data_IF_579038513880
#
_entry.id   IF_579038513880
#
_cell.length_a   1.000
_cell.length_b   1.000
_cell.length_c   1.000
_cell.angle_alpha   90.00
_cell.angle_beta   90.00
_cell.angle_gamma   90.00
#
_symmetry.space_group_name_H-M   'P 1'
#
loop_
_entity.id
_entity.type
_entity.pdbx_description
1 polymer ?
#
# COMPACT_ATOMS: atom_id res chain seq x y z
N UNK A 1 0.23 -16.25 -36.70
CA UNK A 1 0.90 -14.74 -36.27
C UNK A 1 -0.12 -14.56 -34.55
N UNK A 2 0.17 -14.98 -34.01
CA UNK A 2 -0.37 -15.27 -32.50
C UNK A 2 -0.59 -13.81 -31.84
N UNK A 3 -1.38 -13.11 -31.85
CA UNK A 3 -1.81 -11.78 -31.42
C UNK A 3 -1.50 -11.81 -29.56
N UNK A 4 -0.69 -11.07 -29.58
CA UNK A 4 -0.18 -10.18 -27.39
C UNK A 4 -1.55 -10.32 -26.75
N UNK A 5 -2.76 -10.11 -27.69
CA UNK A 5 -4.05 -10.12 -26.57
C UNK A 5 -4.67 -11.27 -26.00
N UNK A 6 -3.96 -12.41 -26.40
CA UNK A 6 -4.84 -13.86 -26.47
C UNK A 6 -4.38 -14.45 -25.00
N UNK A 7 -3.32 -14.30 -24.27
CA UNK A 7 -2.62 -14.63 -22.80
C UNK A 7 -3.45 -13.74 -21.40
N UNK A 8 -3.97 -12.82 -21.46
CA UNK A 8 -4.61 -12.32 -20.41
C UNK A 8 -5.87 -13.09 -20.01
N UNK A 9 -6.47 -13.75 -20.40
CA UNK A 9 -7.94 -14.14 -19.10
C UNK A 9 -8.40 -15.30 -19.71
N UNK A 10 -7.41 -16.16 -19.93
CA UNK A 10 -7.71 -18.09 -19.64
C UNK A 10 -6.51 -18.64 -19.07
N UNK A 11 -4.85 -18.26 -19.21
CA UNK A 11 -4.09 -18.84 -19.13
C UNK A 11 -3.23 -19.26 -17.61
N UNK A 12 -4.29 -18.33 -16.46
CA UNK A 12 -3.12 -18.12 -15.31
C UNK A 12 -4.14 -19.63 -14.37
N UNK A 13 -5.03 -20.04 -14.95
CA UNK A 13 -5.34 -21.17 -13.67
C UNK A 13 -4.86 -22.27 -13.59
N UNK A 14 -3.93 -22.48 -14.53
CA UNK A 14 -2.82 -24.23 -14.47
C UNK A 14 -2.08 -24.08 -13.60
N UNK A 15 -1.99 -25.00 -12.69
CA UNK A 15 -0.46 -24.83 -12.10
C UNK A 15 0.78 -24.75 -12.27
N UNK A 16 1.11 -25.18 -13.73
CA UNK A 16 2.19 -25.17 -14.39
C UNK A 16 2.36 -23.85 -14.96
N UNK A 17 1.58 -23.17 -15.67
CA UNK A 17 1.74 -21.81 -15.93
C UNK A 17 1.97 -20.58 -15.13
N UNK A 18 1.28 -21.21 -13.56
CA UNK A 18 1.62 -19.93 -12.72
C UNK A 18 2.56 -20.72 -12.24
N UNK A 19 3.44 -21.71 -11.81
CA UNK A 19 4.55 -21.46 -11.39
C UNK A 19 5.52 -20.93 -12.64
N UNK A 20 5.52 -21.16 -13.61
CA UNK A 20 6.24 -20.63 -14.57
C UNK A 20 6.31 -19.28 -15.03
N UNK A 21 5.13 -18.71 -14.61
CA UNK A 21 4.86 -17.16 -14.48
C UNK A 21 5.88 -16.73 -13.19
N UNK A 22 5.71 -17.21 -11.81
CA UNK A 22 5.96 -17.23 -11.04
C UNK A 22 7.75 -16.97 -11.20
N UNK A 23 8.08 -17.89 -11.22
CA UNK A 23 9.72 -18.12 -11.88
C UNK A 23 10.14 -17.43 -12.89
N UNK A 24 9.46 -16.91 -13.69
CA UNK A 24 9.64 -15.63 -14.78
C UNK A 24 10.20 -14.26 -14.12
N UNK A 25 8.60 -13.79 -13.23
CA UNK A 25 9.11 -12.91 -12.76
C UNK A 25 10.39 -12.78 -11.50
N UNK A 26 10.15 -13.90 -10.87
CA UNK A 26 11.29 -13.78 -10.03
C UNK A 26 12.76 -13.47 -10.69
N UNK A 27 12.93 -14.14 -11.52
CA UNK A 27 14.49 -13.79 -12.59
C UNK A 27 14.45 -12.44 -13.20
N UNK A 28 13.41 -12.25 -13.14
CA UNK A 28 13.57 -10.74 -14.11
C UNK A 28 13.60 -9.84 -12.78
N UNK A 29 12.87 -9.64 -11.76
CA UNK A 29 13.09 -8.55 -10.88
C UNK A 29 14.55 -8.71 -9.87
N UNK A 30 14.94 -10.32 -9.96
CA UNK A 30 16.20 -10.78 -9.14
C UNK A 30 17.17 -10.02 -9.90
N UNK A 31 17.05 -9.94 -11.39
CA UNK A 31 18.07 -9.35 -12.50
C UNK A 31 18.16 -8.07 -12.20
N UNK A 32 16.97 -7.47 -11.73
CA UNK A 32 17.54 -6.18 -11.30
C UNK A 32 17.07 -5.42 -10.46
N UNK A 33 17.84 -6.32 -9.18
CA UNK A 33 18.76 -6.56 -7.99
C UNK A 33 17.44 -6.63 -6.90
N UNK A 34 16.30 -7.30 -7.07
CA UNK A 34 15.21 -7.53 -5.79
C UNK A 34 14.97 -8.85 -6.00
N UNK A 35 15.26 -9.70 -4.49
CA UNK A 35 14.64 -10.47 -4.35
C UNK A 35 12.93 -10.73 -4.07
N UNK A 36 12.25 -11.17 -4.78
CA UNK A 36 10.81 -11.41 -4.99
C UNK A 36 10.17 -12.78 -4.42
N UNK A 37 9.18 -12.42 -3.01
CA UNK A 37 8.70 -13.78 -2.56
C UNK A 37 7.51 -13.83 -2.49
N UNK A 38 6.86 -14.85 -3.07
CA UNK A 38 5.32 -14.93 -3.48
C UNK A 38 5.25 -15.51 -1.69
N UNK A 39 3.76 -14.94 -1.40
CA UNK A 39 2.96 -15.53 0.02
C UNK A 39 1.44 -15.85 -0.95
N UNK A 40 1.67 -17.22 -1.41
CA UNK A 40 0.16 -17.68 -1.17
C UNK A 40 -0.76 -18.00 -0.30
N UNK A 41 -1.64 -17.05 -0.14
CA UNK A 41 -2.81 -17.65 1.04
C UNK A 41 -3.10 -19.04 0.78
N UNK A 42 -3.50 -19.49 2.50
CA UNK A 42 -4.21 -20.95 2.29
C UNK A 42 -5.48 -19.94 3.24
N UNK A 43 -6.44 -20.42 2.78
CA UNK A 43 -7.86 -20.09 3.52
C UNK A 43 -8.09 -20.93 3.89
N UNK A 44 -8.63 -19.57 5.17
CA UNK A 44 -9.32 -20.20 6.76
C UNK A 44 -10.91 -19.79 6.85
N UNK A 45 -11.22 -18.35 6.54
CA UNK A 45 -12.56 -18.00 7.18
C UNK A 45 -12.55 -16.84 6.72
N UNK A 46 -13.52 -15.84 6.65
CA UNK A 46 -14.26 -14.73 5.74
C UNK A 46 -14.54 -13.97 7.00
N UNK A 47 -14.72 -12.47 7.28
CA UNK A 47 -15.36 -11.75 7.85
C UNK A 47 -15.61 -11.17 6.69
N UNK A 48 -17.37 -10.49 7.46
CA UNK A 48 -18.31 -9.70 6.39
C UNK A 48 -18.53 -8.46 7.52
N UNK A 49 -18.21 -6.98 6.86
CA UNK A 49 -18.47 -6.25 7.61
C UNK A 49 -19.11 -4.95 6.33
N UNK A 50 -19.30 -3.58 6.63
CA UNK A 50 -19.29 -2.51 5.61
C UNK A 50 -18.52 -1.38 6.24
N UNK A 51 -18.61 -1.16 5.31
CA UNK A 51 -17.32 0.02 5.14
C UNK A 51 -17.28 1.46 4.39
N UNK A 52 -17.21 2.76 4.23
CA UNK A 52 -17.25 4.04 3.41
C UNK A 52 -18.34 3.18 2.11
N UNK A 53 -19.37 2.83 2.73
CA UNK A 53 -20.90 2.96 2.11
C UNK A 53 -21.22 1.46 1.54
N UNK A 54 -19.89 0.18 1.22
CA UNK A 54 -20.26 -0.69 0.71
C UNK A 54 -19.95 -2.24 1.28
N UNK A 55 -20.19 -2.97 1.04
CA UNK A 55 -19.59 -4.62 1.90
C UNK A 55 -18.25 -4.55 1.78
N UNK A 56 -17.48 -4.82 2.72
CA UNK A 56 -16.54 -5.18 2.84
C UNK A 56 -15.71 -6.62 3.43
N UNK A 57 -15.73 -7.74 3.05
CA UNK A 57 -14.99 -8.73 2.90
C UNK A 57 -13.33 -9.30 3.35
N UNK A 58 -13.29 -9.85 4.66
CA UNK A 58 -11.81 -9.70 4.81
C UNK A 58 -11.33 -11.23 4.92
N UNK A 59 -10.97 -11.69 4.06
CA UNK A 59 -10.45 -13.27 3.83
C UNK A 59 -8.90 -13.03 5.31
N UNK A 60 -9.68 -14.12 6.09
CA UNK A 60 -8.36 -14.67 7.28
C UNK A 60 -7.66 -15.69 6.21
N UNK A 61 -6.35 -15.90 6.38
CA UNK A 61 -5.85 -16.59 5.63
C UNK A 61 -4.24 -17.18 6.59
N UNK A 62 -3.96 -18.00 5.94
CA UNK A 62 -2.44 -18.33 6.69
C UNK A 62 -1.21 -18.47 5.12
N UNK A 63 0.02 -18.43 5.78
CA UNK A 63 1.03 -18.56 5.45
C UNK A 63 2.79 -18.90 6.24
N UNK A 64 3.05 -20.08 5.99
CA UNK A 64 4.54 -20.07 6.91
C UNK A 64 5.33 -19.07 6.83
N UNK A 65 5.29 -18.45 5.67
CA UNK A 65 5.99 -16.95 5.40
C UNK A 65 5.92 -15.66 6.34
N UNK A 66 4.87 -16.13 7.29
CA UNK A 66 4.79 -14.90 8.35
C UNK A 66 5.03 -14.90 9.64
N UNK A 67 5.65 -14.19 10.44
CA UNK A 67 6.51 -14.41 11.38
C UNK A 67 5.62 -15.30 12.72
N UNK A 68 5.77 -15.75 13.10
CA UNK A 68 4.83 -16.63 14.47
C UNK A 68 4.42 -15.94 15.59
N UNK A 69 3.18 -15.96 16.36
CA UNK A 69 2.71 -15.23 16.71
C UNK A 69 3.59 -15.42 18.19
N UNK A 70 4.02 -13.97 18.87
CA UNK A 70 4.08 -14.60 20.31
C UNK A 70 3.33 -14.05 21.59
N UNK A 71 3.76 -14.36 22.70
CA UNK A 71 2.55 -14.08 24.05
C UNK A 71 3.56 -14.15 25.07
N UNK A 72 3.54 -13.22 25.41
CA UNK A 72 4.71 -12.60 26.89
C UNK A 72 3.38 -12.07 27.96
N UNK A 73 3.89 -12.80 28.97
CA UNK A 73 3.28 -12.47 30.30
C UNK A 73 2.81 -10.90 30.47
N UNK A 74 1.96 -10.31 30.60
CA UNK A 74 1.41 -9.03 31.02
C UNK A 74 0.49 -8.50 32.20
N UNK A 75 0.58 -7.60 32.03
CA UNK A 75 -0.32 -6.87 33.23
C UNK A 75 -1.74 -6.00 32.32
N UNK A 76 -3.13 -6.07 32.08
CA UNK A 76 -3.62 -6.17 31.91
C UNK A 76 -4.47 -4.63 32.16
N UNK A 77 -5.66 -4.01 31.54
CA UNK A 77 -6.20 -2.53 32.51
C UNK A 77 -6.62 -3.14 33.57
N UNK A 78 -6.08 -2.46 34.73
CA UNK A 78 -6.83 -3.01 35.93
C UNK A 78 -5.98 -3.52 36.52
N UNK A 79 -4.53 -4.07 36.21
CA UNK A 79 -3.63 -4.43 37.20
C UNK A 79 -3.62 -6.09 36.85
N UNK A 80 -5.02 -6.38 36.64
CA UNK A 80 -5.03 -8.38 36.86
C UNK A 80 -4.20 -9.04 35.66
N UNK A 81 -3.07 -10.05 35.87
CA UNK A 81 -2.00 -10.90 35.27
C UNK A 81 -3.08 -11.35 33.95
N UNK A 82 -2.19 -11.46 32.63
CA UNK A 82 -2.91 -11.88 31.67
C UNK A 82 -1.42 -12.25 31.10
N UNK A 83 -1.97 -12.30 29.46
CA UNK A 83 -0.92 -12.39 28.41
C UNK A 83 -1.02 -11.32 27.53
N UNK A 84 -0.27 -10.54 26.77
CA UNK A 84 0.32 -9.89 25.56
C UNK A 84 0.62 -10.51 24.55
N UNK A 85 -0.80 -10.76 23.30
CA UNK A 85 -0.26 -11.22 22.02
C UNK A 85 0.30 -10.23 21.29
N UNK A 86 0.87 -10.92 20.24
CA UNK A 86 1.71 -10.44 19.13
C UNK A 86 1.44 -10.87 17.96
N UNK A 87 0.81 -10.30 17.47
CA UNK A 87 0.13 -11.48 15.82
C UNK A 87 0.52 -10.54 14.48
N UNK A 88 1.84 -10.79 14.26
CA UNK A 88 2.30 -10.33 12.58
C UNK A 88 1.03 -11.19 11.48
N UNK A 89 1.29 -10.02 10.46
CA UNK A 89 0.16 -10.14 9.73
C UNK A 89 0.99 -9.56 8.52
N UNK A 90 0.53 -10.51 7.30
CA UNK A 90 0.75 -9.22 6.05
C UNK A 90 -0.94 -8.59 5.40
N UNK A 91 -1.11 -7.78 4.76
CA UNK A 91 -2.39 -7.02 4.26
C UNK A 91 -2.36 -7.15 2.90
N UNK A 92 -2.91 -7.34 2.05
CA UNK A 92 -3.13 -7.36 0.57
C UNK A 92 -4.24 -6.09 0.24
N UNK A 93 -3.87 -5.29 -0.23
CA UNK A 93 -4.42 -4.06 -1.41
C UNK A 93 -6.01 -4.28 -1.34
N UNK A 94 -7.13 -3.77 -1.45
CA UNK A 94 -8.65 -3.81 -1.19
C UNK A 94 -8.91 -4.13 -2.81
N UNK A 95 -9.19 -5.14 -3.27
CA UNK A 95 -9.47 -5.88 -4.31
C UNK A 95 -11.03 -5.58 -4.79
N UNK A 96 -11.86 -4.64 -5.60
CA UNK A 96 -12.84 -4.69 -6.28
C UNK A 96 -13.53 -5.99 -6.13
N UNK A 97 -14.67 -6.66 -5.72
CA UNK A 97 -15.57 -7.49 -6.62
C UNK A 97 -16.68 -7.67 -6.33
N UNK A 98 -17.63 -8.80 -6.50
CA UNK A 98 -19.29 -8.42 -6.80
C UNK A 98 -19.81 -9.81 -5.57
N UNK A 99 -20.52 -9.08 -4.86
CA UNK A 99 -21.37 -10.23 -4.23
C UNK A 99 -22.10 -10.84 -4.90
N UNK A 100 -23.02 -12.42 -4.60
CA UNK A 100 -23.60 -12.87 -5.22
C UNK A 100 -25.42 -12.15 -5.96
N UNK A 101 -25.58 -10.99 -5.31
CA UNK A 101 -26.28 -9.83 -5.93
C UNK A 101 -26.03 -9.28 -6.41
N UNK A 102 -24.90 -9.43 -7.15
CA UNK A 102 -24.31 -8.24 -8.43
C UNK A 102 -23.79 -7.02 -7.59
N UNK A 103 -23.82 -6.60 -6.21
CA UNK A 103 -23.53 -5.06 -5.56
C UNK A 103 -22.03 -5.29 -5.34
N UNK A 104 -21.83 -4.11 -5.48
CA UNK A 104 -19.62 -3.06 -5.35
C UNK A 104 -19.95 -3.98 -3.98
N UNK A 105 -18.39 -4.90 -3.82
CA UNK A 105 -17.69 -5.27 -2.62
C UNK A 105 -16.47 -5.04 -2.73
N UNK A 106 -15.97 -4.93 -1.54
CA UNK A 106 -14.16 -4.91 -1.70
C UNK A 106 -13.98 -6.10 -0.79
N UNK A 107 -12.53 -7.00 -0.89
CA UNK A 107 -11.65 -8.16 -0.75
C UNK A 107 -10.90 -7.24 0.04
N UNK A 108 -9.90 -7.95 1.04
CA UNK A 108 -9.09 -7.70 1.69
C UNK A 108 -8.84 -9.19 1.75
N UNK A 109 -6.77 -8.99 1.74
CA UNK A 109 -6.63 -10.94 2.45
C UNK A 109 -5.55 -10.27 3.71
N UNK A 110 -5.67 -10.93 4.74
CA UNK A 110 -5.19 -10.59 6.10
C UNK A 110 -4.75 -12.25 6.15
N UNK A 111 -2.85 -12.25 6.19
CA UNK A 111 -2.62 -13.08 6.14
C UNK A 111 -1.78 -13.41 7.46
N UNK A 112 -2.22 -14.24 8.36
CA UNK A 112 -1.08 -14.64 9.47
C UNK A 112 -0.19 -15.82 9.08
N UNK A 113 0.86 -15.96 10.30
CA UNK A 113 1.38 -17.37 10.27
C UNK A 113 -0.02 -18.56 11.09
N UNK A 114 0.23 -19.77 10.18
CA UNK A 114 -0.80 -20.95 10.40
C UNK A 114 -0.77 -21.43 12.34
N UNK A 115 0.77 -21.25 13.39
CA UNK A 115 0.33 -21.39 14.46
C UNK A 115 -1.04 -20.27 15.31
N UNK A 116 -0.99 -19.37 14.27
CA UNK A 116 -1.89 -17.89 15.24
C UNK A 116 -3.38 -18.63 15.18
N UNK A 117 -3.70 -19.42 14.13
CA UNK A 117 -5.07 -19.42 13.76
C UNK A 117 -5.38 -21.26 14.35
N UNK A 118 -4.47 -21.98 14.51
CA UNK A 118 -4.38 -22.95 15.41
C UNK A 118 -4.71 -22.84 17.02
N UNK A 119 -4.00 -21.97 17.43
CA UNK A 119 -3.72 -21.15 18.40
C UNK A 119 -5.63 -20.20 19.34
N UNK A 120 -6.08 -20.11 17.95
CA UNK A 120 -7.15 -19.03 18.22
C UNK A 120 -8.58 -20.08 17.92
N UNK A 121 -8.22 -21.11 16.98
CA UNK A 121 -9.28 -21.84 16.91
C UNK A 121 -9.81 -22.84 18.64
N UNK A 122 -8.92 -22.78 19.09
CA UNK A 122 -9.02 -23.65 20.78
C UNK A 122 -9.26 -22.23 21.42
N UNK A 123 -9.35 -21.37 21.28
CA UNK A 123 -9.20 -20.25 22.32
C UNK A 123 -10.32 -19.10 21.86
N UNK A 124 -11.48 -18.78 21.64
CA UNK A 124 -12.58 -17.56 21.78
C UNK A 124 -12.30 -16.46 21.84
N UNK A 125 -11.13 -15.65 23.39
CA UNK A 125 -10.95 -14.43 22.83
C UNK A 125 -9.81 -14.52 22.10
N UNK A 126 -8.78 -15.36 22.01
CA UNK A 126 -7.69 -15.66 21.06
C UNK A 126 -8.48 -15.19 19.73
N UNK A 127 -9.31 -15.54 19.16
CA UNK A 127 -10.27 -15.49 18.01
C UNK A 127 -10.78 -14.30 17.77
N UNK A 128 -11.05 -13.62 18.92
CA UNK A 128 -11.74 -12.18 18.99
C UNK A 128 -10.34 -11.17 19.36
N UNK A 129 -9.20 -11.47 19.27
CA UNK A 129 -8.22 -10.82 19.28
C UNK A 129 -7.33 -10.85 17.70
N UNK A 130 -7.22 -11.95 17.26
CA UNK A 130 -7.22 -11.94 15.86
C UNK A 130 -7.91 -11.52 14.83
N UNK A 131 -9.12 -11.66 15.24
CA UNK A 131 -10.33 -10.43 14.35
C UNK A 131 -10.19 -9.76 14.54
N UNK A 132 -10.11 -8.85 15.18
CA UNK A 132 -9.86 -7.53 15.90
C UNK A 132 -8.23 -6.82 15.72
N UNK A 133 -7.46 -7.44 15.20
CA UNK A 133 -6.21 -7.15 14.38
C UNK A 133 -6.40 -7.32 12.88
N UNK A 134 -7.08 -8.22 12.81
CA UNK A 134 -7.19 -8.10 11.16
C UNK A 134 -7.75 -6.84 10.81
N UNK A 135 -9.19 -6.52 11.31
CA UNK A 135 -9.97 -5.13 11.18
C UNK A 135 -9.29 -3.94 11.09
N UNK A 136 -8.61 -4.26 12.16
CA UNK A 136 -7.86 -2.87 12.53
C UNK A 136 -6.47 -2.73 11.70
N UNK A 137 -5.84 -3.52 11.18
CA UNK A 137 -4.78 -3.47 10.31
C UNK A 137 -5.71 -2.68 8.71
N UNK A 138 -6.67 -3.60 8.18
CA UNK A 138 -7.35 -3.05 7.41
C UNK A 138 -8.02 -1.51 7.27
N UNK A 139 -8.70 -0.92 8.69
CA UNK A 139 -8.30 0.50 8.99
C UNK A 139 -7.50 1.74 9.14
N UNK A 140 -6.66 1.18 9.49
CA UNK A 140 -4.92 2.11 9.80
C UNK A 140 -4.31 1.93 8.24
N UNK A 141 -4.46 0.53 7.50
CA UNK A 141 -3.76 0.70 6.53
C UNK A 141 -4.15 1.48 5.20
N UNK A 142 -5.87 1.64 5.11
CA UNK A 142 -6.43 2.02 4.05
C UNK A 142 -6.96 3.38 4.74
N UNK A 143 -7.07 3.67 5.61
CA UNK A 143 -7.68 5.01 6.42
C UNK A 143 -8.98 4.98 6.43
N UNK A 144 -9.94 4.04 6.12
CA UNK A 144 -11.11 3.74 6.17
C UNK A 144 -11.95 3.13 7.43
N UNK A 145 -12.89 3.48 7.96
CA UNK A 145 -13.63 3.29 9.17
C UNK A 145 -14.90 2.18 8.48
N UNK A 146 -14.43 0.76 9.39
CA UNK A 146 -15.10 -0.39 9.51
C UNK A 146 -16.84 -0.79 10.50
N UNK A 147 -18.36 -0.68 10.34
CA UNK A 147 -18.64 -1.14 10.81
C UNK A 147 -18.40 -2.53 11.91
N UNK A 148 -17.70 -2.17 13.24
CA UNK A 148 -17.05 -3.00 14.09
C UNK A 148 -18.68 -3.97 14.80
N UNK A 149 -19.70 -3.03 15.13
CA UNK A 149 -20.54 -3.32 15.50
C UNK A 149 -21.23 -4.33 14.90
N UNK A 150 -20.90 -4.68 13.39
CA UNK A 150 -21.85 -5.90 11.96
C UNK A 150 -20.70 -6.36 11.72
N UNK A 151 -19.54 -6.92 12.30
CA UNK A 151 -18.39 -8.21 11.77
C UNK A 151 -19.51 -9.36 11.66
N UNK A 152 -19.81 -10.15 10.56
CA UNK A 152 -20.15 -11.37 10.55
C UNK A 152 -18.71 -12.36 10.02
N UNK A 153 -18.66 -13.68 10.82
CA UNK A 153 -17.92 -14.70 10.28
C UNK A 153 -18.72 -15.24 9.02
N UNK A 154 -18.14 -15.46 8.34
CA UNK A 154 -19.29 -16.41 6.99
C UNK A 154 -18.83 -17.96 7.19
N UNK A 155 -19.27 -19.16 6.82
CA UNK A 155 -19.22 -20.63 6.86
C UNK A 155 -17.96 -20.66 5.45
N UNK A 156 -17.99 -19.60 4.17
CA UNK A 156 -17.05 -20.04 3.58
C UNK A 156 -15.53 -19.54 4.01
N UNK A 157 -14.92 -20.15 3.65
CA UNK A 157 -13.41 -20.10 3.76
C UNK A 157 -12.58 -19.18 2.63
N UNK A 158 -13.22 -18.74 2.11
CA UNK A 158 -12.33 -17.64 0.93
C UNK A 158 -13.65 -16.72 0.49
N UNK A 159 -13.24 -15.60 0.20
CA UNK A 159 -14.03 -14.68 -0.81
C UNK A 159 -13.26 -14.32 -1.76
N UNK A 160 -13.46 -14.55 -3.32
CA UNK A 160 -13.11 -14.37 -4.59
C UNK A 160 -12.12 -15.61 -5.21
N UNK A 161 -11.22 -15.17 -5.63
CA UNK A 161 -9.91 -15.87 -6.44
C UNK A 161 -8.85 -15.90 -5.36
N UNK A 162 -7.94 -16.35 -4.68
CA UNK A 162 -7.06 -16.50 -4.30
C UNK A 162 -5.97 -15.65 -5.28
N UNK A 163 -5.20 -14.35 -4.48
CA UNK A 163 -4.06 -13.87 -5.02
C UNK A 163 -2.69 -13.76 -4.50
N UNK A 164 -1.70 -14.03 -5.10
CA UNK A 164 -0.18 -14.45 -4.33
C UNK A 164 0.02 -12.78 -4.16
N UNK A 165 0.26 -12.73 -2.46
CA UNK A 165 0.98 -11.26 -2.03
C UNK A 165 2.28 -11.37 -2.80
N UNK A 166 3.17 -10.57 -3.18
CA UNK A 166 4.65 -10.44 -3.67
C UNK A 166 5.20 -9.48 -2.71
N UNK A 167 6.49 -10.27 -1.86
CA UNK A 167 7.13 -9.13 -1.16
C UNK A 167 8.42 -8.92 -1.95
N UNK A 168 8.79 -8.07 -1.95
CA UNK A 168 9.55 -7.42 -2.82
C UNK A 168 10.68 -6.79 -2.31
N UNK A 169 12.03 -7.39 -1.89
CA UNK A 169 13.32 -6.83 -1.23
C UNK A 169 14.47 -6.58 -1.88
N UNK A 170 15.07 -5.41 -2.22
CA UNK A 170 16.81 -4.85 -2.56
C UNK A 170 17.26 -6.16 -1.98
N UNK A 171 18.09 -6.43 -2.86
CA UNK A 171 19.63 -7.43 -3.14
C UNK A 171 20.57 -6.04 -2.23
N UNK A 172 21.28 -6.41 -1.36
CA UNK A 172 22.11 -5.83 -0.35
C UNK A 172 23.18 -6.02 -1.57
N UNK A 173 23.49 -4.93 -1.94
CA UNK A 173 25.17 -4.84 -3.06
C UNK A 173 25.32 -4.82 -4.45
N UNK A 174 23.68 -5.27 -5.03
CA UNK A 174 23.00 -5.01 -6.18
C UNK A 174 22.58 -3.63 -6.46
N UNK A 175 23.23 -2.87 -7.31
CA UNK A 175 23.01 -2.05 -8.07
C UNK A 175 22.03 -1.88 -8.70
N UNK A 176 20.90 -1.05 -8.45
CA UNK A 176 19.48 -1.63 -9.19
C UNK A 176 19.58 -1.00 -10.84
N UNK A 177 19.65 -1.84 -11.80
CA UNK A 177 19.74 -1.52 -13.52
C UNK A 177 18.20 -1.03 -13.42
N UNK A 178 17.88 -0.22 -13.26
CA UNK A 178 16.46 0.31 -13.91
C UNK A 178 16.61 -0.06 -15.51
N UNK A 179 15.22 -0.91 -15.78
CA UNK A 179 15.17 -1.19 -17.20
C UNK A 179 14.39 -0.10 -17.66
N UNK A 180 15.42 0.46 -18.66
CA UNK A 180 14.99 1.86 -19.73
C UNK A 180 14.35 1.46 -20.58
N UNK A 181 13.04 1.51 -20.35
CA UNK A 181 12.08 1.36 -21.27
C UNK A 181 12.56 2.43 -22.46
N UNK A 182 12.44 1.68 -23.87
CA UNK A 182 12.87 2.33 -24.85
C UNK A 182 11.55 3.27 -25.25
N UNK A 183 10.47 3.24 -24.67
CA UNK A 183 9.76 4.29 -24.87
C UNK A 183 9.56 5.79 -24.16
N UNK A 184 10.74 5.69 -23.07
CA UNK A 184 11.35 7.25 -22.76
C UNK A 184 12.44 7.98 -23.77
N UNK A 185 12.51 7.33 -24.85
CA UNK A 185 13.29 8.08 -26.09
C UNK A 185 12.78 8.59 -26.61
N UNK A 186 11.58 9.52 -26.08
CA UNK A 186 10.42 10.49 -26.95
C UNK A 186 11.15 11.85 -26.38
N UNK A 187 11.73 12.58 -26.17
CA UNK A 187 11.80 13.86 -26.75
C UNK A 187 13.60 14.48 -25.93
N UNK A 188 14.62 14.49 -26.86
CA UNK A 188 16.04 15.31 -27.06
C UNK A 188 17.18 14.15 -26.33
N UNK A 189 17.78 14.13 -27.42
CA UNK A 189 18.96 13.31 -27.39
C UNK A 189 20.07 13.07 -26.24
N UNK A 190 19.60 14.08 -25.32
CA UNK A 190 20.33 14.10 -24.15
C UNK A 190 19.82 14.30 -22.63
N UNK A 191 18.88 13.47 -23.19
CA UNK A 191 18.22 13.39 -21.73
C UNK A 191 18.09 11.54 -21.28
N UNK A 192 19.01 11.42 -20.72
CA UNK A 192 18.47 9.88 -19.79
C UNK A 192 17.90 9.57 -18.87
N UNK A 193 17.94 8.08 -18.72
CA UNK A 193 16.17 7.72 -18.69
C UNK A 193 15.84 8.78 -17.29
N UNK A 194 14.39 8.92 -16.84
CA UNK A 194 14.21 9.73 -15.69
C UNK A 194 13.16 8.76 -14.92
N UNK A 195 14.32 7.79 -14.26
CA UNK A 195 14.05 7.88 -13.05
C UNK A 195 12.69 8.30 -12.28
N UNK A 196 11.70 7.91 -11.62
CA UNK A 196 10.80 9.00 -10.82
C UNK A 196 11.50 9.70 -9.77
N UNK A 197 11.76 11.11 -9.63
CA UNK A 197 12.35 11.80 -9.05
C UNK A 197 12.11 11.34 -7.46
N UNK A 198 12.76 11.75 -6.28
CA UNK A 198 12.94 11.78 -4.84
C UNK A 198 11.96 13.07 -4.68
N UNK A 199 12.27 14.21 -5.01
CA UNK A 199 11.90 15.26 -5.01
C UNK A 199 10.98 16.41 -6.37
N UNK A 200 9.96 17.01 -6.23
CA UNK A 200 10.11 18.11 -7.53
C UNK A 200 10.98 19.54 -6.67
N UNK A 201 11.22 20.15 -7.36
CA UNK A 201 11.74 21.15 -7.05
C UNK A 201 11.12 22.01 -8.26
N UNK A 202 10.14 23.11 -7.75
CA UNK A 202 9.38 24.19 -8.44
C UNK A 202 10.55 25.67 -8.24
N UNK A 203 10.63 26.56 -8.92
CA UNK A 203 10.85 27.76 -8.55
C UNK A 203 10.30 28.85 -9.38
N UNK A 204 9.37 29.48 -8.43
CA UNK A 204 8.70 30.19 -8.94
C UNK A 204 8.95 32.29 -8.99
N UNK A 205 9.39 32.84 -10.04
CA UNK A 205 9.89 34.45 -9.66
C UNK A 205 8.63 34.99 -9.59
N UNK A 206 8.95 35.98 -8.75
CA UNK A 206 7.78 37.14 -8.03
C UNK A 206 7.82 38.07 -7.75
N UNK A 207 9.00 38.49 -8.73
CA UNK A 207 9.47 39.78 -9.27
C UNK A 207 9.26 40.99 -8.01
N UNK A 208 7.63 41.34 -7.84
CA UNK A 208 6.91 42.32 -7.02
C UNK A 208 6.37 41.90 -5.82
N UNK A 209 6.55 40.53 -5.40
CA UNK A 209 6.26 40.55 -4.15
C UNK A 209 7.55 40.86 -2.96
N UNK A 210 7.42 41.36 -1.90
CA UNK A 210 8.05 41.93 -0.90
C UNK A 210 8.55 41.08 0.17
N UNK A 211 7.18 40.36 0.86
CA UNK A 211 7.42 39.02 1.49
C UNK A 211 7.11 37.84 1.54
N UNK A 212 7.16 36.98 1.74
CA UNK A 212 6.22 35.58 1.71
C UNK A 212 5.10 35.35 2.42
N UNK A 213 5.14 36.22 3.35
CA UNK A 213 3.51 36.18 3.75
C UNK A 213 2.24 36.84 3.04
N UNK A 214 2.71 37.29 1.86
CA UNK A 214 1.46 38.03 0.88
C UNK A 214 1.40 37.09 -0.10
N UNK A 215 1.59 35.45 0.12
CA UNK A 215 1.55 34.56 -0.86
C UNK A 215 1.05 33.09 0.20
N UNK A 216 0.18 32.47 -0.26
CA UNK A 216 -0.85 31.14 0.01
C UNK A 216 0.06 30.30 -0.75
N UNK A 217 0.59 29.00 -0.33
CA UNK A 217 1.23 28.05 -1.31
C UNK A 217 -0.15 26.27 -0.83
N UNK A 218 -0.49 26.07 -1.67
CA UNK A 218 -1.59 24.89 -0.96
C UNK A 218 -1.09 23.85 -2.20
N UNK A 219 -0.55 22.86 -1.59
CA UNK A 219 -0.23 21.80 -1.96
C UNK A 219 -0.96 19.91 -1.63
N UNK A 220 -1.48 19.45 -2.57
CA UNK A 220 -2.44 18.75 -3.23
C UNK A 220 -1.58 17.19 -3.78
N UNK A 221 -2.33 15.87 -3.68
CA UNK A 221 -1.55 14.76 -4.03
C UNK A 221 -0.26 15.29 -5.54
N UNK A 222 -1.53 15.90 -6.54
CA UNK A 222 -1.22 15.84 -7.97
C UNK A 222 -1.10 17.46 -8.15
N UNK A 223 -0.99 18.14 -7.36
CA UNK A 223 -1.52 19.61 -7.79
C UNK A 223 -0.75 20.58 -6.85
N UNK A 224 -0.26 22.06 -7.40
CA UNK A 224 0.07 22.32 -6.30
C UNK A 224 -1.13 24.10 -6.84
N UNK A 225 -0.90 24.81 -5.79
CA UNK A 225 -1.79 25.84 -6.23
C UNK A 225 -1.47 27.17 -5.45
N UNK A 226 -0.47 28.16 -6.28
CA UNK A 226 -0.31 29.44 -5.00
C UNK A 226 -0.91 30.82 -5.62
N UNK A 227 -1.34 31.44 -4.56
CA UNK A 227 -2.58 32.86 -4.55
C UNK A 227 -1.77 33.56 -3.46
N UNK A 228 -1.70 34.83 -4.29
CA UNK A 228 -1.04 35.97 -3.90
C UNK A 228 -2.44 37.14 -4.23
N UNK A 229 -2.53 38.29 -3.05
CA UNK A 229 -3.75 39.35 -3.63
C UNK A 229 -2.87 40.14 -4.25
N UNK A 230 -1.88 41.11 -3.35
CA UNK A 230 -0.75 42.25 -3.40
C UNK A 230 0.52 42.01 -3.66
N UNK A 231 0.97 41.69 -4.46
CA UNK A 231 0.55 41.72 -6.06
C UNK A 231 -0.50 40.51 -6.15
N UNK A 232 -1.56 40.46 -7.06
CA UNK A 232 -2.05 39.27 -7.57
C UNK A 232 -1.50 38.89 -8.45
N UNK A 233 -1.09 37.23 -7.69
CA UNK A 233 -0.56 36.39 -8.56
C UNK A 233 -1.65 35.11 -8.42
N UNK A 234 -1.40 34.51 -9.00
CA UNK A 234 -2.47 33.09 -9.04
C UNK A 234 -1.48 31.77 -9.75
N UNK A 235 -1.29 31.03 -9.24
CA UNK A 235 -0.37 29.71 -10.24
C UNK A 235 -1.17 28.46 -9.77
N UNK A 236 -1.90 27.50 -11.00
CA UNK A 236 -2.34 26.37 -10.82
C UNK A 236 -1.61 25.12 -11.59
N UNK A 237 -0.84 24.59 -10.98
CA UNK A 237 0.34 23.58 -11.63
C UNK A 237 -0.10 21.89 -11.21
N UNK A 238 -0.28 21.40 -12.18
CA UNK A 238 -0.98 20.23 -11.63
C UNK A 238 0.50 19.66 -12.39
N UNK A 239 0.62 18.65 -10.95
CA UNK A 239 2.12 17.57 -10.88
C UNK A 239 1.94 16.29 -11.22
N UNK A 240 3.38 16.35 -12.41
CA UNK A 240 3.23 14.50 -12.93
C UNK A 240 3.61 13.80 -12.12
N UNK A 241 3.50 14.12 -11.24
CA UNK A 241 3.74 12.62 -9.78
C UNK A 241 3.35 13.01 -8.46
N UNK A 242 2.37 12.27 -7.50
CA UNK A 242 1.89 12.56 -6.68
C UNK A 242 3.22 12.79 -5.32
N UNK A 243 2.98 13.65 -4.27
CA UNK A 243 3.52 14.33 -3.73
C UNK A 243 3.27 13.99 -1.96
N UNK A 244 3.89 14.09 -1.57
CA UNK A 244 3.56 13.88 0.21
C UNK A 244 2.83 15.42 0.61
N UNK A 245 1.89 16.03 0.92
CA UNK A 245 1.96 17.18 1.22
C UNK A 245 2.05 17.54 2.42
N UNK A 246 2.64 16.87 3.73
CA UNK A 246 2.75 17.47 4.60
C UNK A 246 4.39 17.49 4.80
N UNK A 247 4.73 16.98 4.06
CA UNK A 247 6.35 17.14 4.25
C UNK A 247 6.68 18.24 2.96
N UNK A 248 6.64 18.79 2.25
CA UNK A 248 6.78 19.95 1.35
C UNK A 248 7.89 21.06 2.23
N UNK A 249 8.71 21.40 1.82
CA UNK A 249 9.30 22.95 2.13
C UNK A 249 9.08 24.08 1.42
N UNK A 250 9.21 24.78 1.76
CA UNK A 250 8.87 26.29 1.11
C UNK A 250 9.74 27.81 1.49
N UNK A 251 11.03 28.05 0.65
CA UNK A 251 12.05 29.05 0.98
C UNK A 251 11.68 30.46 -0.27
N UNK A 252 11.39 31.42 0.47
CA UNK A 252 11.27 32.66 -0.30
C UNK A 252 12.53 33.52 -0.59
N UNK A 253 13.34 33.88 -1.65
CA UNK A 253 14.31 34.45 -1.42
C UNK A 253 14.22 35.79 -1.87
N UNK A 254 14.19 36.84 -1.16
CA UNK A 254 14.05 38.24 -0.83
C UNK A 254 15.21 39.15 -1.88
N UNK A 255 16.19 38.80 -2.14
CA UNK A 255 16.95 39.00 -2.94
C UNK A 255 16.99 38.98 -4.26
N UNK A 256 16.40 37.44 -4.79
CA UNK A 256 16.18 37.30 -6.33
C UNK A 256 14.69 37.18 -6.18
N UNK A 257 13.85 37.39 -5.47
CA UNK A 257 12.11 37.60 -5.92
C UNK A 257 11.82 36.46 -6.11
N UNK A 258 12.31 35.30 -5.47
CA UNK A 258 12.12 33.91 -6.01
C UNK A 258 11.58 32.54 -4.85
N UNK A 259 10.49 32.29 -4.88
CA UNK A 259 10.28 31.06 -4.16
C UNK A 259 10.51 30.15 -4.62
N UNK A 260 11.18 29.25 -3.96
CA UNK A 260 11.37 28.16 -4.09
C UNK A 260 10.78 26.72 -3.41
N UNK A 261 9.84 26.02 -4.01
CA UNK A 261 8.96 25.03 -3.00
C UNK A 261 9.55 23.43 -3.53
N UNK A 262 10.32 22.61 -2.31
CA UNK A 262 10.43 21.34 -2.49
C UNK A 262 9.62 19.83 -2.15
N UNK A 263 8.71 19.50 -2.74
CA UNK A 263 8.03 18.76 -2.74
C UNK A 263 8.12 17.12 -2.72
N UNK A 264 8.19 16.49 -1.55
CA UNK A 264 9.05 14.98 -1.91
C UNK A 264 7.92 14.25 -2.80
N UNK A 265 8.21 13.67 -3.73
CA UNK A 265 7.43 12.74 -4.16
C UNK A 265 7.36 11.81 -3.87
N UNK A 266 5.73 10.74 -3.67
CA UNK A 266 5.78 9.85 -2.83
C UNK A 266 6.39 8.53 -3.78
N UNK A 267 6.94 7.52 -3.18
CA UNK A 267 7.66 6.35 -3.78
C UNK A 267 6.47 5.99 -4.73
N UNK A 268 7.03 5.06 -5.57
CA UNK A 268 6.04 4.44 -6.13
C UNK A 268 5.80 3.21 -5.24
N UNK A 269 4.02 3.12 -4.70
CA UNK A 269 3.63 2.49 -3.84
C UNK A 269 3.56 1.31 -4.43
N UNK A 270 4.32 0.35 -4.63
CA UNK A 270 4.54 -1.09 -5.35
C UNK A 270 3.29 -1.59 -3.85
N UNK A 271 2.15 -2.18 -4.76
CA UNK A 271 1.39 -2.45 -3.99
C UNK A 271 1.46 -3.84 -3.23
N UNK A 272 2.83 -4.20 -2.88
CA UNK A 272 3.54 -5.35 -2.46
C UNK A 272 3.14 -5.08 -0.75
N UNK A 273 2.42 -5.45 -0.33
CA UNK A 273 2.29 -6.31 1.03
C UNK A 273 2.69 -5.34 2.38
N UNK A 274 2.31 -4.63 2.99
CA UNK A 274 2.56 -4.23 4.00
C UNK A 274 2.61 -5.29 5.16
N UNK A 275 3.90 -5.45 5.80
CA UNK A 275 4.37 -6.84 6.65
C UNK A 275 4.38 -5.32 8.18
N UNK A 276 3.18 -6.09 8.64
CA UNK A 276 3.12 -5.17 9.98
C UNK A 276 3.19 -6.03 11.09
N UNK A 277 4.37 -5.91 12.24
CA UNK A 277 4.27 -5.73 13.34
C UNK A 277 3.49 -5.04 14.08
N UNK A 278 2.59 -6.10 14.38
CA UNK A 278 0.99 -5.47 14.82
C UNK A 278 1.08 -4.41 16.33
N UNK A 279 -0.05 -3.51 16.09
CA UNK A 279 -0.40 -2.35 17.03
C UNK A 279 -0.23 -3.06 18.61
N UNK A 280 0.42 -2.58 19.47
CA UNK A 280 0.36 -2.67 20.60
C UNK A 280 -0.99 -1.96 20.86
N UNK A 281 -1.65 -2.72 21.46
CA UNK A 281 -3.25 -2.35 21.90
C UNK A 281 -3.43 -2.29 23.42
N UNK A 282 -3.38 -1.56 24.17
CA UNK A 282 -3.27 -1.62 25.65
C UNK A 282 -4.81 -2.18 26.42
#
# INVERSE_FOLDING_TARGET
MVTESSLLHGGISNPENKRRYEEEITQLEKDRGTDVQFIHPEAHHVLKTRGAGEKRFINICSNQLIDKPSCEAGRGRGGKAGYNWRLPFSLTPGRPDRDAAGNRCVIYDVIFHPDALHAAETKKRLMELLHSTAVGGVEDSFHIKLDKGHIKQLKMKYKGVPQAAVIRRPIPGHEQQQIIDLQDYRCSRDSGPRARPREIIITVALPLLRSAQDAEVRVQERRLVLESQKPAYKLDLPLSYPVDEDKGDAKFNKTKKELTITLPVQPIISLSLFLFSGCDIL
#
